data_IF_360667062367
#
_entry.id   IF_360667062367
#
_cell.length_a   1.000
_cell.length_b   1.000
_cell.length_c   1.000
_cell.angle_alpha   90.00
_cell.angle_beta   90.00
_cell.angle_gamma   90.00
#
_symmetry.space_group_name_H-M   'P 1'
#
loop_
_entity.id
_entity.type
_entity.pdbx_description
1 polymer ?
#
# COMPACT_ATOMS: atom_id res chain seq x y z
N UNK A 1 -24.18 -7.63 -59.07
CA UNK A 1 -23.61 -7.66 -57.97
C UNK A 1 -22.74 -6.84 -57.43
N UNK A 2 -23.97 -5.82 -56.94
CA UNK A 2 -23.30 -4.45 -56.44
C UNK A 2 -22.06 -4.40 -55.20
N UNK A 3 -20.98 -4.42 -55.36
CA UNK A 3 -20.09 -3.59 -54.45
C UNK A 3 -20.81 -2.95 -53.17
N UNK A 4 -21.33 -3.16 -51.96
CA UNK A 4 -20.94 -2.07 -51.07
C UNK A 4 -19.87 -1.47 -50.76
N UNK A 5 -19.54 -0.74 -51.06
CA UNK A 5 -18.41 0.79 -50.80
C UNK A 5 -18.01 0.65 -49.18
N UNK A 6 -17.03 0.48 -48.77
CA UNK A 6 -16.28 0.82 -47.64
C UNK A 6 -16.77 2.20 -46.69
N UNK A 7 -17.78 2.69 -47.21
CA UNK A 7 -18.49 4.18 -46.53
C UNK A 7 -18.79 4.25 -45.03
N UNK A 8 -18.05 3.49 -44.13
CA UNK A 8 -18.46 3.37 -42.34
C UNK A 8 -17.20 3.42 -42.03
N UNK A 9 -16.13 3.76 -42.31
CA UNK A 9 -15.06 4.16 -41.75
C UNK A 9 -15.57 5.21 -40.78
N UNK A 10 -15.95 5.01 -39.61
CA UNK A 10 -16.72 6.20 -38.54
C UNK A 10 -15.22 7.46 -38.61
N UNK A 11 -16.35 9.15 -38.63
CA UNK A 11 -15.79 9.97 -38.77
C UNK A 11 -14.51 10.39 -37.77
N UNK A 12 -14.46 9.46 -36.25
CA UNK A 12 -13.00 9.88 -35.88
C UNK A 12 -11.80 9.25 -36.94
N UNK A 13 -11.63 8.11 -37.28
CA UNK A 13 -10.68 7.67 -38.06
C UNK A 13 -10.19 8.05 -38.58
N UNK A 14 -10.91 8.95 -39.30
CA UNK A 14 -10.20 9.80 -40.68
C UNK A 14 -9.69 11.31 -39.58
N UNK A 15 -9.91 11.39 -38.76
CA UNK A 15 -8.86 12.18 -38.81
C UNK A 15 -7.36 11.97 -38.04
N UNK A 16 -6.60 13.17 -38.26
CA UNK A 16 -4.86 13.10 -38.15
C UNK A 16 -5.01 12.66 -36.76
N UNK A 17 -3.57 11.48 -36.77
CA UNK A 17 -3.08 11.43 -34.91
C UNK A 17 -3.14 12.11 -34.12
N UNK A 18 -2.58 13.60 -34.70
CA UNK A 18 -2.26 14.49 -33.89
C UNK A 18 -3.60 15.00 -32.98
N UNK A 19 -4.83 15.12 -33.59
CA UNK A 19 -6.19 15.78 -33.68
C UNK A 19 -7.00 14.62 -32.77
N UNK A 20 -6.19 13.21 -32.71
CA UNK A 20 -7.02 12.40 -32.18
C UNK A 20 -6.39 12.25 -30.43
N UNK A 21 -4.99 12.47 -30.74
CA UNK A 21 -4.33 12.54 -29.27
C UNK A 21 -4.39 14.05 -28.31
N UNK A 22 -4.87 14.85 -28.96
CA UNK A 22 -5.27 16.12 -28.53
C UNK A 22 -7.08 15.93 -27.96
N UNK A 23 -8.29 15.28 -29.13
CA UNK A 23 -8.67 14.54 -27.89
C UNK A 23 -9.01 14.27 -27.44
N UNK A 24 -8.03 12.49 -26.85
CA UNK A 24 -7.73 12.07 -25.85
C UNK A 24 -7.13 12.30 -24.32
N UNK A 25 -6.56 13.12 -25.17
CA UNK A 25 -6.32 14.42 -23.96
C UNK A 25 -7.13 14.72 -23.15
N UNK A 26 -8.42 14.94 -23.36
CA UNK A 26 -9.44 15.42 -22.79
C UNK A 26 -10.39 14.22 -21.77
N UNK A 27 -10.03 13.17 -22.07
CA UNK A 27 -10.92 11.80 -21.74
C UNK A 27 -9.81 11.29 -20.44
N UNK A 28 -10.46 10.61 -19.37
CA UNK A 28 -10.01 10.22 -18.16
C UNK A 28 -8.95 9.14 -18.82
N UNK A 29 -7.81 9.18 -18.22
CA UNK A 29 -6.95 8.20 -18.39
C UNK A 29 -7.05 6.34 -18.09
N UNK A 30 -8.10 5.95 -17.45
CA UNK A 30 -8.75 4.90 -17.46
C UNK A 30 -9.69 4.45 -18.20
N UNK A 31 -10.30 5.35 -18.75
CA UNK A 31 -11.21 5.21 -19.99
C UNK A 31 -10.51 4.66 -21.18
N UNK A 32 -9.91 5.70 -21.83
CA UNK A 32 -8.47 5.64 -23.05
C UNK A 32 -7.96 3.93 -22.61
N UNK A 33 -7.45 3.36 -21.63
CA UNK A 33 -6.93 2.17 -21.25
C UNK A 33 -7.81 1.05 -21.50
N UNK A 34 -8.91 1.12 -20.91
CA UNK A 34 -10.32 -0.09 -20.71
C UNK A 34 -10.86 0.05 -21.89
N UNK A 35 -11.22 1.26 -22.57
CA UNK A 35 -12.48 1.28 -23.57
C UNK A 35 -11.67 1.52 -25.27
N UNK A 36 -11.14 2.93 -24.68
CA UNK A 36 -10.79 3.45 -25.96
C UNK A 36 -9.63 2.38 -27.15
N UNK A 37 -8.35 2.07 -26.38
CA UNK A 37 -7.45 0.89 -26.80
C UNK A 37 -8.17 0.22 -27.30
N UNK A 38 -9.05 -0.73 -26.71
CA UNK A 38 -9.72 -1.61 -27.64
C UNK A 38 -10.68 -1.63 -28.97
N UNK A 39 -10.89 -0.03 -29.13
CA UNK A 39 -11.89 0.13 -30.29
C UNK A 39 -11.43 -0.64 -31.67
N UNK A 40 -10.21 -0.05 -31.72
CA UNK A 40 -9.76 -0.37 -33.10
C UNK A 40 -8.10 -0.29 -32.94
N UNK A 41 -7.50 -0.92 -34.16
CA UNK A 41 -6.20 -0.82 -34.48
C UNK A 41 -5.12 0.79 -34.15
N UNK A 42 -5.75 1.60 -35.39
CA UNK A 42 -4.98 2.95 -34.72
C UNK A 42 -5.06 3.22 -33.44
N UNK A 43 -6.19 3.84 -32.60
CA UNK A 43 -6.18 3.78 -31.40
C UNK A 43 -5.06 3.13 -30.48
N UNK A 44 -5.30 1.70 -30.37
CA UNK A 44 -4.20 0.87 -29.77
C UNK A 44 -3.04 1.43 -30.14
N UNK A 45 -2.21 1.58 -31.51
CA UNK A 45 -1.15 1.83 -31.75
C UNK A 45 -1.00 3.84 -30.69
N UNK A 46 -2.03 4.26 -31.14
CA UNK A 46 -1.74 5.76 -30.74
C UNK A 46 -1.46 5.39 -28.84
N UNK A 47 -2.33 5.22 -28.47
CA UNK A 47 -2.40 4.69 -26.99
C UNK A 47 -1.27 4.27 -26.07
N UNK A 48 -0.93 2.93 -26.98
CA UNK A 48 0.28 2.02 -26.80
C UNK A 48 1.94 3.30 -26.65
N UNK A 49 1.73 4.35 -27.21
CA UNK A 49 2.94 5.17 -27.09
C UNK A 49 3.85 5.68 -25.80
N UNK A 50 4.22 4.89 -25.36
CA UNK A 50 4.86 5.24 -23.64
C UNK A 50 5.09 7.01 -23.86
N UNK A 51 5.89 7.51 -24.45
CA UNK A 51 6.22 9.13 -24.57
C UNK A 51 5.11 9.87 -24.43
N UNK A 52 3.92 9.29 -25.11
CA UNK A 52 2.32 10.49 -24.80
C UNK A 52 2.05 10.50 -23.46
N UNK A 53 2.21 9.75 -22.26
CA UNK A 53 1.82 9.78 -21.25
C UNK A 53 2.71 10.32 -20.58
N UNK A 54 4.00 9.51 -20.47
CA UNK A 54 4.92 10.08 -20.00
C UNK A 54 4.69 11.74 -20.12
N UNK A 55 4.42 12.53 -21.38
CA UNK A 55 4.52 13.82 -21.01
C UNK A 55 2.99 14.35 -20.74
N UNK A 56 2.10 13.20 -20.62
CA UNK A 56 0.78 13.76 -19.81
C UNK A 56 0.95 13.55 -18.26
N UNK A 57 1.78 13.13 -17.60
CA UNK A 57 2.26 12.84 -16.01
C UNK A 57 3.11 13.89 -15.80
N UNK A 58 3.85 14.36 -17.14
CA UNK A 58 4.50 15.91 -16.78
C UNK A 58 4.12 17.07 -16.93
N UNK A 59 2.45 16.87 -17.42
CA UNK A 59 1.64 17.92 -17.41
C UNK A 59 0.53 18.13 -16.08
N UNK A 60 0.38 16.94 -15.87
CA UNK A 60 -0.92 16.66 -15.15
C UNK A 60 -0.59 17.51 -13.28
N UNK A 61 -0.03 17.53 -12.76
CA UNK A 61 0.58 18.61 -11.64
C UNK A 61 0.62 19.46 -12.25
N UNK A 62 0.46 21.39 -11.78
CA UNK A 62 1.52 22.64 -11.42
C UNK A 62 3.12 22.19 -10.82
N UNK A 63 3.30 21.13 -10.62
CA UNK A 63 4.38 20.51 -9.61
C UNK A 63 5.35 19.78 -10.97
N UNK A 64 4.77 19.51 -11.82
CA UNK A 64 5.68 19.14 -13.14
C UNK A 64 6.28 17.46 -12.36
N UNK A 65 5.01 16.36 -12.45
CA UNK A 65 5.95 15.25 -12.20
C UNK A 65 6.79 14.65 -12.89
N UNK A 66 7.88 14.39 -12.80
CA UNK A 66 9.28 13.51 -13.56
C UNK A 66 9.06 11.96 -12.97
N UNK A 67 8.67 11.39 -12.89
CA UNK A 67 8.53 9.53 -12.85
C UNK A 67 10.35 9.43 -12.65
N UNK A 68 10.90 8.48 -11.45
CA UNK A 68 12.41 8.46 -11.67
C UNK A 68 13.12 7.08 -12.72
N UNK A 69 14.15 7.64 -13.18
CA UNK A 69 14.70 6.30 -14.10
C UNK A 69 14.60 4.74 -13.32
N UNK A 70 14.22 4.51 -12.36
CA UNK A 70 14.36 3.13 -11.54
C UNK A 70 12.96 2.77 -11.95
N UNK A 71 12.20 3.90 -12.05
CA UNK A 71 10.31 3.12 -12.41
C UNK A 71 10.08 2.77 -14.11
N UNK A 72 10.94 4.24 -14.58
CA UNK A 72 10.64 4.18 -15.98
C UNK A 72 11.45 3.12 -17.11
N UNK A 73 12.79 2.44 -16.16
CA UNK A 73 13.59 1.51 -17.00
C UNK A 73 13.27 -0.03 -16.01
N UNK A 74 12.04 0.22 -15.29
CA UNK A 74 11.90 -1.27 -14.79
C UNK A 74 11.46 -2.47 -15.58
N UNK A 75 11.49 -3.47 -15.11
CA UNK A 75 10.82 -4.65 -15.97
C UNK A 75 9.35 -4.50 -15.85
N UNK A 76 8.59 -4.45 -17.04
CA UNK A 76 7.02 -4.19 -17.00
C UNK A 76 6.53 -3.34 -16.43
N UNK A 77 7.55 -1.55 -17.00
CA UNK A 77 7.03 -0.75 -16.96
C UNK A 77 5.75 -0.19 -17.83
N UNK A 78 4.83 0.30 -17.69
CA UNK A 78 3.39 0.79 -17.90
C UNK A 78 3.43 2.21 -17.66
N UNK A 79 4.00 3.14 -18.84
CA UNK A 79 3.88 4.32 -18.61
C UNK A 79 1.87 5.20 -18.50
N UNK A 80 0.87 4.47 -19.62
CA UNK A 80 -0.01 4.45 -19.48
C UNK A 80 -0.80 4.27 -17.95
N UNK A 81 -0.33 2.66 -17.65
CA UNK A 81 -0.82 2.34 -16.45
C UNK A 81 -0.41 3.09 -15.10
N UNK A 82 0.85 3.91 -15.11
CA UNK A 82 1.46 4.75 -14.30
C UNK A 82 0.56 6.41 -14.14
N UNK A 83 0.44 7.13 -15.46
CA UNK A 83 -0.77 7.77 -15.35
C UNK A 83 -1.80 7.53 -14.84
N UNK A 84 -2.68 6.39 -15.37
CA UNK A 84 -3.95 6.28 -14.54
C UNK A 84 -3.77 6.32 -13.21
N UNK A 85 -2.67 5.51 -12.23
CA UNK A 85 -2.39 5.17 -11.00
C UNK A 85 -2.56 7.19 -10.62
N UNK A 86 -1.16 7.66 -11.26
CA UNK A 86 -1.19 9.62 -10.72
C UNK A 86 -2.45 9.83 -11.23
N UNK A 87 -3.00 9.92 -12.34
CA UNK A 87 -4.40 10.85 -12.41
C UNK A 87 -5.42 10.59 -11.29
N UNK A 88 -5.92 8.99 -10.86
CA UNK A 88 -6.69 9.17 -10.16
C UNK A 88 -6.00 9.68 -8.25
N UNK A 89 -4.67 9.61 -8.24
CA UNK A 89 -4.56 9.53 -6.81
C UNK A 89 -4.21 11.25 -7.05
N UNK A 90 -3.72 12.01 -7.95
CA UNK A 90 -4.03 13.77 -7.62
C UNK A 90 -5.66 14.52 -7.94
N UNK A 91 -6.28 13.28 -9.05
CA UNK A 91 -8.12 13.76 -8.29
C UNK A 91 -8.45 13.76 -6.93
N UNK A 92 -7.81 12.40 -6.69
CA UNK A 92 -8.95 11.72 -5.20
C UNK A 92 -8.19 12.52 -4.11
N UNK A 93 -6.94 13.39 -4.15
CA UNK A 93 -6.68 14.27 -2.99
C UNK A 93 -6.71 15.60 -3.28
N UNK A 94 -6.64 15.96 -4.48
CA UNK A 94 -7.05 17.53 -5.03
C UNK A 94 -8.40 17.69 -4.69
N UNK A 95 -9.44 16.89 -4.70
CA UNK A 95 -10.81 17.15 -4.04
C UNK A 95 -11.45 16.47 -2.92
N UNK A 96 -10.50 15.91 -2.00
CA UNK A 96 -10.03 15.42 -1.13
C UNK A 96 -11.03 16.01 -0.02
N UNK A 97 -12.35 16.13 0.85
CA UNK A 97 -12.90 16.17 2.19
C UNK A 97 -12.72 15.45 3.16
N UNK A 98 -12.09 16.46 4.22
CA UNK A 98 -12.04 15.70 5.37
C UNK A 98 -13.59 15.46 6.04
N UNK A 99 -14.96 15.80 5.97
CA UNK A 99 -15.71 15.91 6.06
C UNK A 99 -16.35 14.76 5.92
N UNK A 100 -16.13 13.64 5.15
CA UNK A 100 -16.32 12.15 4.32
C UNK A 100 -16.07 11.09 5.01
N UNK A 101 -15.77 11.18 6.49
CA UNK A 101 -14.46 10.13 7.36
C UNK A 101 -16.03 9.87 7.65
N UNK A 102 -15.72 8.66 8.73
CA UNK A 102 -16.99 7.85 9.81
C UNK A 102 -15.97 6.48 10.23
N UNK A 103 -16.61 6.65 11.79
CA UNK A 103 -15.63 6.39 12.90
C UNK A 103 -16.16 5.28 13.43
N UNK A 104 -15.37 3.73 13.05
CA UNK A 104 -15.46 2.50 13.93
C UNK A 104 -15.21 2.39 14.97
N UNK A 105 -16.06 2.27 16.33
CA UNK A 105 -15.67 2.21 17.49
C UNK A 105 -15.70 1.03 18.20
N UNK A 106 -14.42 0.36 18.61
CA UNK A 106 -14.62 -1.23 19.13
C UNK A 106 -13.33 -1.60 19.65
N UNK A 107 -12.34 -1.13 19.52
CA UNK A 107 -11.69 -1.45 20.36
C UNK A 107 -11.51 -0.18 22.11
N UNK A 108 -10.79 -1.33 22.91
CA UNK A 108 -10.28 -0.74 24.23
C UNK A 108 -9.36 0.31 24.27
N UNK A 109 -8.30 -0.29 23.26
CA UNK A 109 -6.44 0.01 23.28
C UNK A 109 -6.70 0.73 22.37
N UNK A 110 -5.17 1.32 21.79
CA UNK A 110 -4.84 1.51 20.05
C UNK A 110 -4.55 0.58 19.46
N UNK A 111 -4.87 0.65 18.05
CA UNK A 111 -4.96 0.18 16.86
C UNK A 111 -4.05 0.64 16.25
N UNK A 112 -2.64 -1.04 16.63
CA UNK A 112 -1.50 -1.00 16.05
C UNK A 112 -1.45 -1.82 14.87
N UNK A 113 -2.50 -2.50 14.01
CA UNK A 113 -1.97 -3.31 13.08
C UNK A 113 -3.54 -2.87 12.10
N UNK A 114 -3.68 -3.12 10.91
CA UNK A 114 -4.69 -2.37 9.91
C UNK A 114 -4.45 -3.22 8.80
N UNK A 115 -5.49 -3.65 8.02
CA UNK A 115 -5.25 -4.35 6.49
C UNK A 115 -6.66 -4.42 5.96
N UNK A 116 -6.52 -3.65 4.92
CA UNK A 116 -7.81 -3.43 3.84
C UNK A 116 -7.66 -4.63 2.52
N UNK A 117 -8.98 -5.34 2.51
CA UNK A 117 -8.92 -6.26 1.70
C UNK A 117 -10.18 -6.31 0.97
N UNK A 118 -10.52 -6.89 -0.51
CA UNK A 118 -11.79 -6.91 -1.11
C UNK A 118 -12.04 -8.82 -0.31
N UNK A 119 -13.30 -9.24 -0.52
CA UNK A 119 -13.71 -10.42 -0.76
C UNK A 119 -13.80 -10.88 -2.00
N UNK A 120 -13.13 -12.06 -2.61
CA UNK A 120 -13.08 -12.75 -3.47
C UNK A 120 -14.48 -12.79 -4.31
N UNK A 121 -15.25 -12.95 -3.49
CA UNK A 121 -16.50 -13.87 -4.21
C UNK A 121 -17.90 -12.63 -4.27
N UNK A 122 -17.53 -11.92 -2.66
CA UNK A 122 -18.73 -11.46 -2.74
C UNK A 122 -18.53 -9.57 -3.60
N UNK A 123 -17.39 -9.32 -3.50
CA UNK A 123 -17.18 -7.77 -3.94
C UNK A 123 -16.87 -6.81 -2.84
N UNK A 124 -17.18 -7.43 -1.71
CA UNK A 124 -17.59 -6.70 -0.14
C UNK A 124 -15.89 -6.35 -0.16
N UNK A 125 -16.21 -4.66 0.23
CA UNK A 125 -14.25 -4.57 0.96
C UNK A 125 -14.64 -4.56 2.53
N UNK A 126 -13.37 -5.11 3.37
CA UNK A 126 -13.31 -5.66 4.45
C UNK A 126 -12.50 -4.65 4.72
N UNK A 127 -12.32 -4.21 6.28
CA UNK A 127 -11.01 -3.83 7.08
C UNK A 127 -10.01 -4.58 8.36
N UNK A 128 -9.69 -5.57 8.54
CA UNK A 128 -9.23 -6.26 9.36
C UNK A 128 -8.55 -5.49 10.47
N UNK A 129 -8.51 -5.08 11.94
CA UNK A 129 -7.87 -4.29 12.90
C UNK A 129 -7.32 -5.22 14.00
N UNK A 130 -6.24 -5.22 14.59
CA UNK A 130 -5.53 -5.90 16.02
C UNK A 130 -5.35 -4.28 16.60
N UNK A 131 -5.46 -4.39 18.08
CA UNK A 131 -5.13 -3.61 18.95
C UNK A 131 -3.96 -4.45 20.00
N UNK A 132 -3.84 -3.45 20.65
CA UNK A 132 -3.21 -3.50 22.07
C UNK A 132 -4.07 -4.33 22.93
N UNK A 133 -5.17 -4.21 23.14
CA UNK A 133 -6.43 -4.88 23.55
C UNK A 133 -6.25 -6.65 23.51
N UNK A 134 -5.30 -6.87 22.65
CA UNK A 134 -5.06 -8.48 22.15
C UNK A 134 -6.36 -8.92 20.99
N UNK A 135 -6.81 -8.35 20.44
CA UNK A 135 -8.69 -8.86 19.98
C UNK A 135 -7.94 -8.58 18.02
N UNK A 136 -8.71 -9.14 17.74
CA UNK A 136 -8.59 -8.90 16.63
C UNK A 136 -10.07 -8.59 15.91
N UNK A 137 -10.39 -7.89 15.24
CA UNK A 137 -12.08 -7.52 14.98
C UNK A 137 -12.01 -7.22 13.16
N UNK A 138 -12.79 -7.72 12.14
CA UNK A 138 -13.17 -8.00 11.37
C UNK A 138 -14.34 -6.89 11.01
N UNK A 139 -14.40 -5.68 10.06
CA UNK A 139 -15.53 -5.14 9.89
C UNK A 139 -16.00 -4.60 8.28
N UNK A 140 -17.36 -4.95 7.86
CA UNK A 140 -17.54 -5.11 6.31
C UNK A 140 -17.52 -3.25 6.66
N UNK A 141 -17.00 -2.74 5.33
CA UNK A 141 -16.80 -1.47 4.98
C UNK A 141 -18.24 -0.79 4.66
N UNK A 142 -19.08 -1.77 3.84
CA UNK A 142 -20.62 -1.33 3.43
C UNK A 142 -21.51 -1.55 4.58
N UNK A 143 -21.67 -2.05 5.46
CA UNK A 143 -22.11 -2.02 6.69
C UNK A 143 -21.70 -1.05 7.57
N UNK A 144 -20.45 -0.21 7.69
CA UNK A 144 -20.12 0.93 8.25
C UNK A 144 -20.58 2.43 7.30
N UNK A 145 -20.58 2.21 6.39
CA UNK A 145 -21.27 2.96 5.38
C UNK A 145 -22.91 3.51 5.85
N UNK A 146 -23.60 2.19 6.12
CA UNK A 146 -24.76 1.95 6.12
C UNK A 146 -24.89 2.79 7.66
N UNK A 147 -24.31 2.30 8.59
CA UNK A 147 -24.76 2.30 9.99
C UNK A 147 -24.24 3.62 10.52
N UNK A 148 -23.54 4.56 9.73
CA UNK A 148 -23.08 6.09 10.40
C UNK A 148 -24.47 6.95 10.12
N UNK A 149 -25.28 6.36 9.70
CA UNK A 149 -26.82 7.22 9.88
C UNK A 149 -27.35 6.67 11.36
N UNK A 150 -26.73 5.95 12.02
CA UNK A 150 -27.73 5.14 12.84
C UNK A 150 -26.97 5.00 14.58
N UNK A 151 -25.68 5.59 14.31
CA UNK A 151 -24.86 5.56 15.40
C UNK A 151 -24.13 4.85 16.31
N UNK A 152 -24.76 3.59 16.06
CA UNK A 152 -23.12 2.47 16.11
C UNK A 152 -22.74 1.15 15.27
N UNK A 153 -21.51 1.82 15.34
CA UNK A 153 -20.61 0.82 14.34
C UNK A 153 -20.45 -0.41 15.40
N UNK A 154 -20.67 -1.68 14.48
CA UNK A 154 -20.15 -2.83 15.23
C UNK A 154 -19.34 -3.43 14.29
N UNK A 155 -18.50 -4.32 14.78
CA UNK A 155 -17.90 -5.19 14.19
C UNK A 155 -18.50 -6.53 13.40
N UNK A 156 -18.40 -6.86 12.16
CA UNK A 156 -18.85 -8.46 11.80
C UNK A 156 -18.26 -9.38 12.43
N UNK A 157 -16.95 -9.49 13.34
CA UNK A 157 -16.80 -10.63 13.91
C UNK A 157 -15.62 -9.89 15.12
N UNK A 158 -15.64 -10.32 16.14
CA UNK A 158 -14.92 -9.78 17.52
C UNK A 158 -14.40 -10.69 18.12
N UNK A 159 -12.98 -10.97 17.86
CA UNK A 159 -12.02 -12.37 17.92
C UNK A 159 -11.19 -11.50 19.47
N UNK A 160 -11.61 -11.80 21.02
CA UNK A 160 -11.05 -11.05 22.01
C UNK A 160 -9.90 -12.64 22.82
N UNK A 161 -8.69 -11.90 23.04
CA UNK A 161 -7.72 -13.03 23.38
C UNK A 161 -6.84 -13.48 22.15
N UNK A 162 -7.17 -12.88 21.26
CA UNK A 162 -6.68 -13.95 19.79
C UNK A 162 -4.78 -14.62 19.63
N UNK A 163 -4.39 -12.90 20.79
CA UNK A 163 -2.97 -12.88 21.35
C UNK A 163 -2.92 -13.03 22.70
N UNK A 164 -1.76 -13.30 23.14
CA UNK A 164 -1.47 -13.25 24.80
C UNK A 164 -0.37 -11.71 24.68
N UNK A 165 -0.14 -11.30 23.72
CA UNK A 165 0.57 -9.63 23.82
C UNK A 165 -0.15 -8.57 22.77
N UNK A 166 0.58 -7.34 22.76
CA UNK A 166 0.17 -6.37 21.76
C UNK A 166 0.16 -7.51 20.26
N UNK A 167 -0.96 -6.89 19.47
CA UNK A 167 -0.93 -7.13 17.80
C UNK A 167 -0.18 -6.23 17.09
N UNK A 168 0.75 -6.35 16.42
CA UNK A 168 1.43 -5.22 16.21
C UNK A 168 1.39 -4.82 14.46
N UNK A 169 1.14 -6.34 13.78
CA UNK A 169 1.46 -6.63 12.63
C UNK A 169 0.33 -7.27 11.84
N UNK A 170 -0.10 -6.77 10.76
CA UNK A 170 -1.48 -7.87 9.97
C UNK A 170 -1.47 -8.01 8.64
N UNK A 171 -1.17 -9.18 8.03
CA UNK A 171 -0.89 -9.17 6.41
C UNK A 171 -1.74 -9.97 5.86
N UNK A 172 -2.17 -9.99 4.20
CA UNK A 172 -2.58 -10.74 3.45
C UNK A 172 -1.72 -11.26 3.18
N UNK A 173 -2.08 -12.73 3.18
CA UNK A 173 -1.34 -13.88 2.44
C UNK A 173 -1.88 -13.56 1.11
N UNK A 174 -0.17 -13.50 0.36
CA UNK A 174 -0.31 -13.59 -1.46
C UNK A 174 -0.57 -14.28 -2.22
N UNK A 175 -0.57 -15.22 -1.76
CA UNK A 175 -0.84 -16.87 -1.99
C UNK A 175 -2.20 -16.87 -2.08
N UNK A 176 -2.67 -17.09 -0.63
CA UNK A 176 -4.44 -16.97 -0.85
C UNK A 176 -5.08 -16.13 0.07
N UNK A 177 -5.96 -15.07 -0.71
CA UNK A 177 -6.38 -13.84 0.04
C UNK A 177 -7.29 -13.99 1.07
N UNK A 178 -7.86 -15.53 1.35
CA UNK A 178 -8.43 -15.79 2.16
C UNK A 178 -7.61 -15.65 3.62
N UNK A 179 -6.76 -16.04 3.62
CA UNK A 179 -5.60 -16.10 4.91
C UNK A 179 -4.82 -14.83 4.79
N UNK A 180 -4.92 -14.62 6.43
CA UNK A 180 -3.90 -13.73 6.69
C UNK A 180 -2.80 -14.15 7.87
N UNK A 181 -1.86 -13.22 7.99
CA UNK A 181 -0.75 -13.45 9.50
C UNK A 181 -1.02 -12.22 10.38
N UNK A 182 -0.99 -12.64 11.24
CA UNK A 182 -0.72 -11.84 12.75
C UNK A 182 0.85 -12.05 12.98
N UNK A 183 1.65 -10.67 13.76
CA UNK A 183 2.29 -10.87 14.29
C UNK A 183 2.20 -9.69 15.62
N UNK A 184 2.75 -10.83 16.97
CA UNK A 184 2.52 -10.14 18.32
C UNK A 184 3.85 -9.87 19.07
N UNK A 185 3.73 -8.84 20.05
CA UNK A 185 4.50 -8.71 21.64
C UNK A 185 4.66 -9.98 22.14
N UNK A 186 4.03 -11.25 22.14
CA UNK A 186 3.94 -11.99 22.76
C UNK A 186 4.84 -13.21 21.98
N UNK A 187 5.50 -12.77 20.86
CA UNK A 187 6.81 -12.94 20.37
C UNK A 187 6.20 -14.66 19.50
N UNK A 188 4.66 -14.80 19.26
CA UNK A 188 4.29 -16.33 17.88
C UNK A 188 3.42 -14.79 17.03
N UNK A 189 3.86 -15.73 15.47
CA UNK A 189 3.19 -15.31 14.20
C UNK A 189 1.77 -16.55 14.10
N UNK A 190 0.82 -15.88 13.65
CA UNK A 190 -0.54 -16.73 13.79
C UNK A 190 -0.76 -16.63 12.71
N UNK A 191 -0.95 -17.98 12.14
CA UNK A 191 -2.38 -17.72 10.52
C UNK A 191 -3.56 -18.11 10.94
N UNK A 192 -4.09 -16.96 10.01
CA UNK A 192 -5.81 -17.16 10.60
C UNK A 192 -6.52 -17.19 8.56
N UNK A 193 -7.23 -17.97 9.14
CA UNK A 193 -8.67 -18.23 8.01
C UNK A 193 -9.25 -16.90 8.34
N UNK A 194 -9.59 -16.28 7.05
CA UNK A 194 -10.98 -15.02 6.86
C UNK A 194 -12.25 -15.63 5.97
N UNK A 195 -12.93 -15.30 6.73
CA UNK A 195 -14.40 -15.31 6.18
C UNK A 195 -15.34 -14.19 6.31
N UNK A 196 -16.15 -13.93 5.56
CA UNK A 196 -17.19 -12.52 5.65
C UNK A 196 -17.64 -12.49 6.52
N UNK A 197 -17.93 -13.50 7.90
CA UNK A 197 -18.54 -13.47 9.32
C UNK A 197 -17.59 -14.22 10.38
N UNK A 198 -16.36 -14.34 9.97
CA UNK A 198 -15.66 -15.26 10.88
C UNK A 198 -14.39 -15.34 10.54
N UNK A 199 -13.23 -15.18 12.07
CA UNK A 199 -12.21 -15.74 11.80
C UNK A 199 -11.92 -16.58 12.60
N UNK A 200 -11.16 -17.55 12.03
CA UNK A 200 -10.50 -19.00 12.38
C UNK A 200 -8.73 -18.95 12.79
N UNK A 201 -8.56 -19.47 13.83
CA UNK A 201 -6.84 -19.95 13.50
C UNK A 201 -6.55 -21.18 13.22
N UNK A 202 -5.61 -21.11 12.05
CA UNK A 202 -5.05 -22.20 11.62
C UNK A 202 -4.09 -22.73 12.36
N UNK A 203 -2.92 -22.02 11.99
CA UNK A 203 -1.40 -22.55 12.93
C UNK A 203 -0.88 -21.38 13.34
N UNK A 204 0.14 -21.25 14.53
CA UNK A 204 0.75 -20.43 15.29
C UNK A 204 2.54 -20.96 15.48
N UNK A 205 3.32 -20.18 15.14
CA UNK A 205 4.60 -20.65 15.48
C UNK A 205 5.21 -19.19 16.47
N UNK A 206 6.24 -19.89 17.39
CA UNK A 206 7.39 -18.41 18.59
C UNK A 206 8.27 -18.33 17.81
N UNK A 207 8.50 -17.84 17.50
CA UNK A 207 9.77 -16.74 17.04
C UNK A 207 10.99 -16.20 18.37
N UNK A 208 11.02 -16.53 19.57
CA UNK A 208 11.77 -16.11 20.63
C UNK A 208 11.90 -14.58 20.97
N UNK A 209 11.10 -13.88 20.34
CA UNK A 209 11.05 -12.47 20.27
C UNK A 209 9.99 -11.77 19.72
N UNK A 210 9.17 -10.81 20.46
CA UNK A 210 8.23 -9.69 19.78
C UNK A 210 8.09 -9.73 18.33
N UNK A 211 7.16 -9.68 16.92
CA UNK A 211 7.00 -9.13 15.79
C UNK A 211 6.99 -7.96 15.71
N UNK A 212 7.66 -7.79 15.14
CA UNK A 212 7.24 -6.06 14.93
C UNK A 212 6.99 -5.61 13.09
N UNK A 213 7.10 -6.21 12.30
CA UNK A 213 6.47 -6.47 10.98
C UNK A 213 6.69 -7.62 10.52
N UNK A 214 5.56 -7.67 9.59
CA UNK A 214 5.40 -9.02 8.38
C UNK A 214 5.15 -8.22 6.78
N UNK A 215 5.88 -9.46 5.75
CA UNK A 215 6.03 -9.18 4.43
C UNK A 215 5.88 -10.50 3.78
N UNK A 216 4.84 -10.86 2.87
CA UNK A 216 4.68 -11.65 2.30
C UNK A 216 4.90 -11.89 1.04
N UNK A 217 5.17 -12.86 0.21
CA UNK A 217 5.75 -13.27 -1.23
C UNK A 217 4.61 -14.38 -1.79
N UNK A 218 4.23 -13.90 -2.94
CA UNK A 218 3.33 -14.79 -3.87
C UNK A 218 3.76 -16.26 -4.07
N UNK A 219 5.52 -16.52 -3.32
CA UNK A 219 6.03 -18.07 -3.10
C UNK A 219 5.38 -18.57 -2.16
N UNK A 220 4.75 -18.02 -1.03
CA UNK A 220 4.09 -19.09 0.20
C UNK A 220 5.43 -18.90 0.92
N UNK A 221 6.02 -17.98 1.22
CA UNK A 221 6.81 -17.41 1.87
C UNK A 221 6.50 -16.50 2.71
N UNK A 222 6.66 -16.20 4.12
CA UNK A 222 6.95 -14.51 4.69
C UNK A 222 7.91 -13.59 5.62
N UNK A 223 7.97 -12.99 5.54
CA UNK A 223 9.22 -12.48 6.68
C UNK A 223 8.60 -12.02 7.79
N UNK A 224 9.51 -11.80 9.13
CA UNK A 224 8.83 -11.23 10.12
C UNK A 224 10.31 -10.68 10.93
N UNK A 225 9.82 -9.89 10.78
CA UNK A 225 10.77 -8.92 11.79
C UNK A 225 10.87 -8.42 13.37
N UNK A 226 11.63 -9.20 13.81
CA UNK A 226 11.82 -8.92 15.28
C UNK A 226 12.01 -7.71 16.11
N UNK A 227 11.79 -7.75 17.25
CA UNK A 227 12.63 -6.60 18.19
C UNK A 227 13.80 -6.67 18.61
N UNK A 228 13.74 -8.34 18.86
CA UNK A 228 15.26 -9.54 18.74
C UNK A 228 16.63 -9.06 17.56
N UNK A 229 16.61 -8.22 17.17
CA UNK A 229 17.70 -7.95 15.94
C UNK A 229 17.37 -8.71 14.82
N UNK A 230 16.62 -9.91 14.88
CA UNK A 230 16.31 -10.96 13.98
C UNK A 230 15.45 -10.53 12.47
N UNK A 231 15.21 -11.62 11.62
CA UNK A 231 14.49 -11.50 10.73
C UNK A 231 14.82 -13.24 10.22
N UNK A 232 12.89 -13.50 10.83
CA UNK A 232 12.77 -14.77 10.26
C UNK A 232 11.96 -14.89 9.07
N UNK A 233 12.11 -15.91 7.95
CA UNK A 233 11.25 -16.40 7.21
C UNK A 233 10.98 -17.77 7.16
N UNK A 234 9.35 -18.01 7.28
CA UNK A 234 8.34 -18.69 7.74
C UNK A 234 7.64 -19.24 6.51
N UNK A 235 7.73 -20.71 6.35
CA UNK A 235 7.16 -21.49 5.26
C UNK A 235 4.94 -20.99 5.31
N UNK A 236 4.73 -20.62 5.11
CA UNK A 236 3.15 -20.03 5.07
C UNK A 236 2.28 -21.59 4.45
N UNK A 237 2.92 -22.36 3.74
CA UNK A 237 1.86 -23.65 2.83
C UNK A 237 2.37 -24.38 3.66
N UNK A 238 3.51 -24.43 4.80
CA UNK A 238 3.76 -25.69 5.52
C UNK A 238 3.58 -25.51 7.01
N UNK A 239 3.05 -25.16 7.78
CA UNK A 239 3.21 -25.52 9.30
C UNK A 239 3.37 -24.15 9.68
N UNK A 240 4.11 -22.85 9.11
CA UNK A 240 4.38 -21.80 9.59
C UNK A 240 5.49 -21.86 10.03
N UNK A 241 6.54 -23.10 9.77
CA UNK A 241 7.23 -23.32 10.10
C UNK A 241 8.37 -22.08 9.99
N UNK A 242 9.66 -22.25 10.80
CA UNK A 242 10.59 -21.15 10.15
C UNK A 242 11.62 -22.07 9.26
N UNK A 243 11.71 -21.32 8.46
CA UNK A 243 12.63 -21.78 7.14
C UNK A 243 13.90 -21.45 7.64
N UNK A 244 14.36 -20.06 8.21
CA UNK A 244 15.94 -19.52 8.28
C UNK A 244 15.23 -18.33 9.15
N UNK A 245 16.79 -18.04 9.75
CA UNK A 245 16.76 -16.90 10.37
C UNK A 245 17.77 -16.38 10.21
N UNK A 246 18.21 -14.64 10.16
CA UNK A 246 19.33 -14.00 10.05
C UNK A 246 18.98 -12.91 11.36
N UNK A 247 20.47 -12.02 11.23
CA UNK A 247 20.62 -11.16 12.08
C UNK A 247 21.61 -10.32 11.68
N UNK A 248 21.68 -9.02 10.94
CA UNK A 248 21.89 -8.31 9.98
C UNK A 248 22.38 -7.05 10.87
N UNK A 249 20.89 -6.79 11.48
CA UNK A 249 21.01 -5.62 12.48
C UNK A 249 21.48 -5.62 14.10
N UNK A 250 21.60 -4.21 14.47
CA UNK A 250 22.72 -4.82 15.68
C UNK A 250 20.95 -4.06 16.70
N UNK A 251 20.27 -3.06 16.52
CA UNK A 251 19.20 -2.62 17.17
C UNK A 251 17.85 -3.42 16.42
N UNK A 252 16.43 -2.85 17.77
CA UNK A 252 15.24 -4.01 16.76
C UNK A 252 15.19 -3.89 15.24
N UNK A 253 15.05 -4.79 14.57
CA UNK A 253 14.02 -4.59 13.05
C UNK A 253 12.99 -4.00 13.39
N UNK A 254 12.53 -2.58 13.02
CA UNK A 254 11.31 -1.99 13.18
C UNK A 254 9.98 -2.45 12.08
N UNK A 255 10.21 -2.68 10.87
CA UNK A 255 10.01 -2.51 9.42
C UNK A 255 10.91 -3.58 8.26
N UNK A 256 9.92 -4.05 7.61
CA UNK A 256 10.18 -4.62 6.58
C UNK A 256 9.37 -5.07 5.24
N UNK A 257 10.32 -4.94 3.86
CA UNK A 257 9.42 -5.22 2.93
C UNK A 257 9.96 -6.31 2.02
N UNK A 258 8.80 -7.37 1.69
CA UNK A 258 9.28 -8.67 0.87
C UNK A 258 8.74 -8.70 -0.78
N UNK A 259 9.92 -9.04 -1.25
CA UNK A 259 9.63 -9.00 -3.05
C UNK A 259 10.52 -10.36 -3.74
N UNK A 260 9.54 -11.33 -3.66
CA UNK A 260 9.76 -12.65 -3.65
C UNK A 260 10.94 -12.95 -3.04
N UNK A 261 12.08 -12.93 -3.69
CA UNK A 261 12.91 -13.61 -2.60
C UNK A 261 13.79 -12.36 -1.78
N UNK A 262 13.90 -11.13 -2.10
CA UNK A 262 14.57 -10.54 -1.05
C UNK A 262 13.96 -9.70 -0.24
N UNK A 263 14.49 -9.71 1.10
CA UNK A 263 14.03 -9.04 2.00
C UNK A 263 14.61 -7.59 2.41
N UNK A 264 13.92 -6.58 2.08
CA UNK A 264 14.52 -5.08 2.40
C UNK A 264 13.96 -4.80 4.27
N UNK A 265 15.14 -5.00 5.07
CA UNK A 265 15.28 -5.06 6.31
C UNK A 265 15.51 -3.47 6.80
N UNK A 266 14.61 -2.83 8.46
CA UNK A 266 15.13 -1.53 8.24
C UNK A 266 14.98 -1.92 10.12
N UNK A 267 15.86 -0.75 10.91
CA UNK A 267 15.89 -0.77 12.67
C UNK A 267 16.24 0.50 13.09
N UNK A 268 16.48 0.23 14.32
CA UNK A 268 17.04 1.39 15.07
C UNK A 268 18.37 1.38 14.94
N UNK A 269 19.04 0.45 14.12
CA UNK A 269 20.85 0.93 14.34
C UNK A 269 20.68 1.83 12.89
N UNK A 270 20.05 2.61 12.61
CA UNK A 270 20.12 3.27 11.15
C UNK A 270 20.05 2.69 9.67
N UNK A 271 20.26 1.20 9.77
CA UNK A 271 20.47 0.12 8.46
C UNK A 271 19.22 0.14 7.88
N UNK A 272 19.32 0.31 6.40
CA UNK A 272 18.28 -0.47 5.40
C UNK A 272 19.46 -1.75 5.24
N UNK A 273 18.77 -2.70 4.66
CA UNK A 273 19.35 -4.13 4.47
C UNK A 273 18.51 -4.56 3.38
N UNK A 274 19.43 -4.87 2.45
CA UNK A 274 19.17 -5.87 1.19
C UNK A 274 19.46 -7.56 1.35
N UNK A 275 18.33 -8.01 1.49
CA UNK A 275 18.92 -9.44 1.92
C UNK A 275 18.25 -10.52 0.25
N UNK A 276 19.17 -11.22 0.36
CA UNK A 276 18.38 -12.51 -0.87
C UNK A 276 18.83 -13.67 0.01
N UNK A 277 17.01 -13.85 0.39
CA UNK A 277 16.95 -15.32 1.16
C UNK A 277 17.29 -16.51 0.64
N UNK A 278 17.70 -16.49 -0.43
CA UNK A 278 18.69 -17.87 -1.08
C UNK A 278 20.14 -18.04 -0.23
N UNK A 279 20.75 -16.74 -0.14
CA UNK A 279 21.51 -16.61 -0.05
C UNK A 279 21.74 -15.65 1.66
N UNK A 280 21.18 -15.94 2.57
CA UNK A 280 21.40 -15.18 3.85
C UNK A 280 22.29 -15.24 4.89
N UNK A 281 23.21 -15.13 4.27
CA UNK A 281 24.64 -15.38 5.17
C UNK A 281 25.08 -13.86 5.20
N UNK A 282 25.12 -13.23 3.93
CA UNK A 282 25.68 -11.90 3.60
C UNK A 282 24.79 -10.97 3.31
N UNK A 283 24.48 -10.03 3.54
CA UNK A 283 23.29 -8.86 2.79
C UNK A 283 23.54 -8.68 1.49
N UNK A 284 23.07 -8.60 0.47
CA UNK A 284 23.23 -8.46 -1.28
C UNK A 284 23.47 -6.22 -1.00
N UNK A 285 23.07 -5.85 -0.37
CA UNK A 285 23.31 -3.96 -0.14
C UNK A 285 23.08 -3.82 1.19
N UNK A 286 23.37 -2.60 1.69
CA UNK A 286 23.23 -1.99 2.83
C UNK A 286 23.26 -0.38 2.67
N UNK A 287 22.88 0.30 3.06
CA UNK A 287 22.21 2.00 3.06
C UNK A 287 22.44 2.44 4.84
N UNK A 288 23.14 3.06 4.81
CA UNK A 288 23.22 4.08 6.33
C UNK A 288 22.36 4.77 6.09
N UNK A 289 20.81 5.06 6.64
CA UNK A 289 19.95 6.41 6.67
C UNK A 289 20.51 7.50 7.88
N UNK A 290 20.18 8.78 8.08
CA UNK A 290 20.64 9.60 8.90
C UNK A 290 19.89 9.42 10.08
N UNK A 291 18.69 8.90 9.99
CA UNK A 291 18.38 8.78 11.04
C UNK A 291 17.50 6.56 11.13
N UNK A 292 17.31 6.54 12.23
CA UNK A 292 16.55 5.32 12.47
C UNK A 292 14.65 5.08 11.97
N UNK A 293 14.84 3.70 10.74
CA UNK A 293 13.70 3.70 9.63
C UNK A 293 12.47 2.82 10.17
N UNK A 294 11.25 3.89 10.53
CA UNK A 294 10.06 3.47 11.26
C UNK A 294 9.02 2.38 10.33
N UNK A 295 9.10 3.24 8.95
CA UNK A 295 8.47 2.27 7.81
C UNK A 295 9.10 2.16 6.85
N UNK A 296 8.84 1.49 5.91
CA UNK A 296 9.08 0.91 4.51
C UNK A 296 7.90 0.46 3.68
N UNK A 297 8.26 0.63 2.34
CA UNK A 297 7.26 0.27 1.40
C UNK A 297 8.00 -0.11 0.18
N UNK A 298 7.46 -1.03 0.08
CA UNK A 298 7.47 -1.50 -1.28
C UNK A 298 6.93 -1.39 -3.04
N UNK A 299 7.27 -0.43 -3.46
CA UNK A 299 6.12 -0.70 -4.60
C UNK A 299 6.93 -0.15 -6.13
N UNK A 300 6.07 -0.47 -7.17
CA UNK A 300 6.53 0.15 -8.61
C UNK A 300 8.01 0.32 -8.68
N UNK A 301 8.76 -0.72 -8.31
CA UNK A 301 9.82 -0.81 -8.31
C UNK A 301 10.82 0.51 -7.58
N UNK A 302 9.89 0.99 -6.32
CA UNK A 302 10.61 1.57 -5.49
C UNK A 302 10.45 1.55 -4.26
N UNK A 303 11.83 1.00 -3.53
CA UNK A 303 11.84 1.27 -1.70
C UNK A 303 11.44 2.83 -1.04
N UNK A 304 10.13 3.30 -0.06
CA UNK A 304 9.89 4.58 0.39
C UNK A 304 10.37 4.50 1.62
N UNK A 305 11.03 5.17 2.24
CA UNK A 305 11.61 4.71 3.95
C UNK A 305 11.19 6.18 4.34
N UNK A 306 10.69 6.13 6.00
CA UNK A 306 10.16 6.60 6.38
C UNK A 306 11.26 6.77 7.82
N UNK A 307 11.66 8.10 7.75
CA UNK A 307 12.57 7.91 9.08
C UNK A 307 11.76 8.49 10.67
N UNK A 308 12.27 8.49 11.58
CA UNK A 308 11.87 8.91 13.03
C UNK A 308 11.81 10.76 12.74
N UNK A 309 12.87 11.10 12.14
CA UNK A 309 12.82 12.78 12.52
C UNK A 309 12.16 13.36 11.30
N UNK A 310 11.22 12.09 10.29
CA UNK A 310 10.69 13.38 9.58
C UNK A 310 11.35 13.20 7.97
N UNK A 311 12.26 12.41 7.82
CA UNK A 311 12.87 12.37 6.48
C UNK A 311 11.68 10.98 5.78
N UNK A 312 11.45 11.42 4.43
CA UNK A 312 10.96 10.26 3.70
C UNK A 312 12.04 9.93 2.57
N UNK A 313 12.70 8.76 2.45
CA UNK A 313 13.79 8.83 1.14
C UNK A 313 13.11 7.70 0.32
N UNK A 314 12.69 7.68 -0.92
CA UNK A 314 12.77 7.32 -1.89
C UNK A 314 13.74 6.53 -2.78
N UNK A 315 14.07 4.95 -2.72
CA UNK A 315 15.32 4.19 -3.40
C UNK A 315 15.00 3.53 -4.45
N UNK A 316 16.22 3.66 -5.29
CA UNK A 316 16.01 1.88 -5.82
C UNK A 316 16.67 0.87 -5.33
N UNK A 317 15.24 -0.08 -5.19
CA UNK A 317 15.34 -1.30 -4.54
C UNK A 317 16.96 -2.05 -5.34
N UNK A 318 17.09 -2.12 -6.48
CA UNK A 318 18.09 -2.90 -7.14
C UNK A 318 19.40 -2.08 -6.18
N UNK A 319 20.14 -1.08 -6.24
CA UNK A 319 20.68 -0.55 -5.85
C UNK A 319 21.28 0.11 -4.25
N UNK A 320 19.74 0.49 -3.86
CA UNK A 320 19.80 1.44 -2.95
C UNK A 320 20.13 2.78 -2.47
N UNK A 321 20.68 3.14 -4.72
CA UNK A 321 20.69 4.63 -3.81
C UNK A 321 19.92 5.28 -3.91
N UNK A 322 19.71 6.57 -3.45
CA UNK A 322 18.58 7.69 -3.09
C UNK A 322 17.85 8.31 -4.64
N UNK A 323 16.71 7.79 -4.81
CA UNK A 323 16.09 9.00 -6.10
C UNK A 323 15.74 9.99 -5.83
N UNK A 324 14.90 10.23 -4.68
CA UNK A 324 14.79 11.22 -4.13
C UNK A 324 14.71 11.45 -2.89
N UNK A 325 14.42 12.92 -2.16
CA UNK A 325 14.36 12.96 -0.54
C UNK A 325 13.58 13.99 0.08
N UNK A 326 12.83 13.85 0.88
CA UNK A 326 12.17 15.27 1.18
C UNK A 326 11.82 15.48 2.66
N UNK A 327 11.33 16.23 3.28
CA UNK A 327 11.78 16.28 4.94
C UNK A 327 9.94 16.65 5.07
N UNK A 328 9.30 16.28 5.73
CA UNK A 328 7.78 16.26 6.28
C UNK A 328 7.46 16.95 7.60
N UNK A 329 7.78 16.32 8.62
CA UNK A 329 7.64 16.78 9.87
C UNK A 329 7.98 16.12 11.21
N UNK A 330 7.02 16.58 12.38
CA UNK A 330 8.31 16.04 13.31
C UNK A 330 8.61 14.35 13.46
N UNK A 331 8.19 13.54 12.37
CA UNK A 331 8.55 12.11 12.15
C UNK A 331 7.53 11.54 11.63
N UNK A 332 8.08 10.78 10.55
CA UNK A 332 7.09 9.11 9.81
C UNK A 332 6.92 8.45 10.68
N UNK A 333 5.44 7.97 11.15
CA UNK A 333 5.04 6.68 11.77
C UNK A 333 4.82 5.75 11.09
N UNK A 334 4.17 6.33 9.41
CA UNK A 334 4.53 4.68 8.43
C UNK A 334 4.23 5.63 7.07
N UNK A 335 5.11 5.30 6.55
CA UNK A 335 4.75 5.72 5.00
C UNK A 335 3.92 3.96 3.70
N UNK A 336 3.09 4.41 2.89
CA UNK A 336 2.59 3.74 1.92
C UNK A 336 3.11 4.38 0.72
N UNK A 337 3.30 3.67 -0.40
CA UNK A 337 3.44 4.16 -2.03
C UNK A 337 1.59 3.33 -2.73
N UNK A 338 0.78 4.03 -2.80
CA UNK A 338 -0.34 3.89 -3.49
C UNK A 338 0.07 3.41 -5.15
N UNK A 339 0.94 3.42 -6.13
CA UNK A 339 1.18 3.81 -6.91
C UNK A 339 1.21 4.86 -8.07
N UNK A 340 0.24 6.04 -7.75
CA UNK A 340 0.57 7.10 -8.00
C UNK A 340 0.55 8.59 -7.10
N UNK A 341 0.67 8.18 -5.50
CA UNK A 341 0.92 9.24 -4.58
C UNK A 341 1.84 8.08 -3.15
N UNK A 342 2.39 9.22 -2.94
CA UNK A 342 3.41 8.35 -1.13
C UNK A 342 2.26 9.09 -0.34
N UNK A 343 1.77 8.31 0.78
CA UNK A 343 1.03 8.61 1.51
C UNK A 343 1.22 8.04 3.07
N UNK A 344 1.53 9.21 3.96
CA UNK A 344 2.24 9.38 5.40
C UNK A 344 1.57 9.76 6.21
N UNK A 345 1.50 9.25 7.52
CA UNK A 345 1.54 9.79 8.80
C UNK A 345 2.92 9.91 9.90
N UNK A 346 2.01 10.89 10.85
CA UNK A 346 3.46 11.75 11.46
C UNK A 346 3.04 11.76 13.02
N UNK A 347 4.36 11.87 13.79
CA UNK A 347 3.86 11.81 14.85
C UNK A 347 3.22 13.24 15.45
N UNK A 348 2.97 14.61 14.57
CA UNK A 348 2.71 15.43 14.94
C UNK A 348 0.62 15.41 14.58
N UNK A 349 0.02 14.13 14.70
CA UNK A 349 -0.71 13.61 14.19
C UNK A 349 -1.97 14.35 12.77
N UNK A 350 -1.07 14.06 12.32
CA UNK A 350 -0.97 14.74 10.63
C UNK A 350 -1.20 13.79 9.94
N UNK A 351 -2.26 13.31 8.61
CA UNK A 351 -1.72 12.70 7.48
C UNK A 351 -1.80 13.65 6.31
N UNK A 352 -0.70 13.32 5.77
CA UNK A 352 0.08 14.08 4.00
C UNK A 352 -0.26 12.75 3.00
N UNK A 353 -0.62 13.30 1.64
CA UNK A 353 -0.37 12.73 0.35
C UNK A 353 0.64 13.91 -0.33
N UNK A 354 1.31 12.93 -0.80
CA UNK A 354 2.43 13.45 -1.90
C UNK A 354 2.39 13.05 -3.26
N UNK A 355 2.63 13.77 -4.11
CA UNK A 355 2.70 13.41 -5.73
C UNK A 355 4.35 12.53 -5.65
N UNK A 356 4.33 11.35 -6.39
CA UNK A 356 5.19 11.08 -6.63
C UNK A 356 6.55 11.43 -7.45
N UNK A 357 7.22 11.19 -7.82
CA UNK A 357 8.80 11.32 -8.94
C UNK A 357 9.59 11.63 -7.89
N UNK A 358 10.95 12.51 -8.76
CA UNK A 358 12.27 13.37 -8.49
C UNK A 358 11.54 14.03 -7.48
N UNK A 359 10.42 15.29 -7.27
CA UNK A 359 10.00 16.20 -6.71
C UNK A 359 8.78 15.54 -6.39
N UNK A 360 8.52 15.62 -4.81
CA UNK A 360 7.64 15.80 -4.62
C UNK A 360 6.67 16.57 -3.79
N UNK A 361 5.80 16.40 -3.78
CA UNK A 361 4.73 18.04 -3.24
C UNK A 361 3.42 17.79 -2.83
N UNK A 362 2.90 18.28 -1.96
CA UNK A 362 1.82 17.56 -1.06
C UNK A 362 0.75 17.49 -1.85
N UNK A 363 -0.25 16.79 -2.08
CA UNK A 363 -1.39 16.78 -2.51
C UNK A 363 -2.48 17.14 -1.29
N UNK A 364 -2.09 16.65 -0.40
CA UNK A 364 -3.25 16.32 0.96
C UNK A 364 -2.75 16.91 2.03
N UNK A 365 -3.36 17.48 3.12
CA UNK A 365 -2.73 17.82 4.10
C UNK A 365 -4.53 17.23 5.46
N UNK A 366 -4.19 16.67 6.58
CA UNK A 366 -5.38 16.34 7.75
C UNK A 366 -4.94 16.06 8.98
N UNK A 367 -4.92 16.71 9.99
CA UNK A 367 -4.85 16.98 11.29
C UNK A 367 -5.85 16.11 11.68
N UNK A 368 -5.24 15.37 12.86
CA UNK A 368 -6.60 14.08 13.42
C UNK A 368 -6.41 14.98 15.04
N UNK A 369 -7.63 14.64 15.87
CA UNK A 369 -7.56 14.76 17.34
C UNK A 369 -6.30 13.99 17.69
N UNK A 370 -6.58 12.89 17.88
CA UNK A 370 -6.45 11.72 18.64
C UNK A 370 -4.90 11.42 17.68
N UNK A 371 -4.03 10.61 18.14
CA UNK A 371 -2.50 9.71 18.24
C UNK A 371 -3.16 9.20 16.30
N UNK A 372 -2.77 8.68 15.45
CA UNK A 372 -2.97 8.00 14.57
C UNK A 372 -1.49 6.89 14.46
N UNK A 373 -1.60 5.64 14.72
CA UNK A 373 -0.56 4.74 15.26
C UNK A 373 -0.79 3.89 13.30
N UNK A 374 -1.50 3.37 12.66
CA UNK A 374 -1.29 2.87 11.88
C UNK A 374 -2.86 3.04 10.68
N UNK A 375 -2.02 3.09 9.35
CA UNK A 375 -3.25 3.24 8.46
C UNK A 375 -2.91 2.08 7.41
N UNK A 376 -3.75 1.75 6.35
CA UNK A 376 -3.88 0.90 5.35
C UNK A 376 -4.51 1.56 4.04
N UNK A 377 -3.98 1.73 2.69
CA UNK A 377 -4.88 2.16 2.17
C UNK A 377 -4.79 1.42 0.50
N UNK A 378 -6.06 1.04 0.19
CA UNK A 378 -6.14 0.61 -0.95
C UNK A 378 -7.29 0.39 -2.23
N UNK A 379 -7.58 0.90 -3.58
CA UNK A 379 -8.04 1.40 -4.22
C UNK A 379 -9.12 2.42 -4.35
N UNK A 380 -8.19 2.95 -2.75
CA UNK A 380 -8.98 4.64 -2.51
C UNK A 380 -9.74 4.28 -1.17
N UNK A 381 -9.88 3.34 -1.26
CA UNK A 381 -10.24 3.29 0.48
C UNK A 381 -8.57 3.44 1.97
N UNK A 382 -9.05 4.44 2.50
CA UNK A 382 -8.03 4.89 3.85
C UNK A 382 -8.56 4.30 5.12
N UNK A 383 -8.20 3.50 5.68
CA UNK A 383 -8.39 2.90 7.34
C UNK A 383 -6.97 3.91 7.98
N UNK A 384 -7.43 4.33 9.21
CA UNK A 384 -6.74 4.62 9.95
C UNK A 384 -6.49 4.20 11.33
N UNK A 385 -6.13 3.94 11.95
CA UNK A 385 -6.49 3.41 13.41
C UNK A 385 -5.54 4.09 14.48
N UNK A 386 -6.06 4.53 15.45
CA UNK A 386 -6.34 5.76 16.62
C UNK A 386 -5.53 5.30 17.77
N UNK A 387 -5.33 6.08 18.61
CA UNK A 387 -4.75 5.62 19.66
C UNK A 387 -5.64 5.72 21.34
N UNK A 388 -6.63 6.29 20.95
CA UNK A 388 -7.89 5.80 21.37
C UNK A 388 -8.63 4.24 20.75
N UNK A 389 -8.22 3.53 20.51
CA UNK A 389 -9.33 2.01 19.74
C UNK A 389 -10.15 2.48 18.69
N UNK A 390 -9.92 3.77 17.96
CA UNK A 390 -11.60 4.23 17.25
C UNK A 390 -10.70 3.57 15.85
N UNK A 391 -11.58 3.40 14.49
CA UNK A 391 -10.69 3.66 13.41
C UNK A 391 -11.65 4.68 12.19
N UNK A 392 -11.04 5.24 12.06
CA UNK A 392 -11.05 6.25 10.86
C UNK A 392 -10.94 5.90 9.48
N UNK A 393 -12.22 5.89 8.61
CA UNK A 393 -12.13 5.49 7.13
C UNK A 393 -12.64 6.71 6.02
N UNK A 394 -12.33 6.44 5.26
CA UNK A 394 -12.43 7.35 4.30
C UNK A 394 -12.77 6.15 2.83
N UNK A 395 -14.00 6.27 2.49
CA UNK A 395 -13.97 5.19 1.34
C UNK A 395 -14.43 6.35 -0.47
N UNK A 396 -13.69 5.46 -1.39
CA UNK A 396 -13.91 6.03 -2.38
C UNK A 396 -15.49 5.35 -3.11
N UNK A 397 -16.55 6.19 -2.24
CA UNK A 397 -17.65 6.64 -3.64
C UNK A 397 -17.32 6.59 -4.84
N UNK A 398 -17.41 5.18 -5.70
CA UNK A 398 -17.40 5.53 -6.94
C UNK A 398 -18.53 5.74 -7.88
N UNK A 399 -19.37 5.94 -7.09
CA UNK A 399 -20.68 6.67 -7.48
C UNK A 399 -19.90 8.24 -8.48
N UNK A 400 -18.97 8.66 -7.37
CA UNK A 400 -19.03 9.88 -7.84
C UNK A 400 -17.56 9.87 -9.01
N UNK A 401 -17.30 8.97 -9.78
CA UNK A 401 -16.20 8.48 -10.42
C UNK A 401 -16.69 7.63 -11.97
N UNK A 402 -18.22 7.61 -11.83
CA UNK A 402 -18.92 6.92 -13.07
C UNK A 402 -19.50 7.92 -14.25
N UNK A 403 -19.32 8.90 -13.54
CA UNK A 403 -19.66 10.23 -14.71
C UNK A 403 -17.79 10.99 -15.67
#
# INVERSE_FOLDING_TARGET
MKTVKDDEQGMLLQLPSELLLLIFGYVRGRHLVRHVRLVCRKFHCLLTNQQWWLTRIYKLSSHQIRLSDCETKGEGFDAARSFVAVEEEVLRWGRWSPNRNFTATGHIATVDALRLFPHRSSGNRFCLSGGRDRAIKLWNISDLEESHQTAESKPCFDLQNAHEGWIWCLDQSASKPDEFLSCSWDCTVKLWQITPTHISPIECTKLGSAGMCLGNSPNGLAACSTFGKKVFIIDTKNGLAPVLNYAHHKGAVLTLAMQDNIVYSCGEDRRIVMVDIRNSSRPVSGLWSMDYVRSVCFRNNHLVCGTHLGTISVLDPLTLNICSRFQVSNGVRQVIHSGGAILEISRDRTFKAFTVGVRSSVLAELSFDCDPCRFDYRDGDLAIGAGDGSILLWTNNSSLYNG
#
